data_IF_949102575890
#
_entry.id   IF_949102575890
#
_cell.length_a   1.000
_cell.length_b   1.000
_cell.length_c   1.000
_cell.angle_alpha   90.00
_cell.angle_beta   90.00
_cell.angle_gamma   90.00
#
_symmetry.space_group_name_H-M   'P 1'
#
loop_
_entity.id
_entity.type
_entity.pdbx_description
1 polymer ?
#
# COMPACT_ATOMS: atom_id res chain seq x y z
N UNK A 1 20.45 -7.01 5.43
CA UNK A 1 20.74 -5.96 4.16
C UNK A 1 19.13 -5.49 3.87
N UNK A 2 18.28 -4.60 4.75
CA UNK A 2 16.83 -4.56 4.13
C UNK A 2 16.74 -3.80 2.98
N UNK A 3 15.38 -4.51 2.64
CA UNK A 3 14.81 -4.13 1.67
C UNK A 3 14.76 -2.82 0.91
N UNK A 4 15.01 -2.11 1.79
CA UNK A 4 14.50 -0.74 2.16
C UNK A 4 15.36 0.22 1.07
N UNK A 5 17.18 -0.55 0.36
CA UNK A 5 18.09 0.24 0.12
C UNK A 5 17.77 0.08 -1.46
N UNK A 6 17.12 -0.38 -1.79
CA UNK A 6 17.24 -1.33 -3.39
C UNK A 6 15.94 -0.82 -3.84
N UNK A 7 15.97 0.47 -4.47
CA UNK A 7 15.47 1.31 -5.73
C UNK A 7 14.86 -0.21 -6.79
N UNK A 8 14.15 -1.03 -6.68
CA UNK A 8 13.11 -1.79 -7.59
C UNK A 8 13.12 -1.09 -9.19
N UNK A 9 13.44 -1.50 -10.30
CA UNK A 9 13.08 -1.19 -11.61
C UNK A 9 11.70 -1.13 -11.20
N UNK A 10 11.15 0.05 -12.34
CA UNK A 10 9.80 -0.04 -12.51
C UNK A 10 9.24 -1.58 -13.03
N UNK A 11 9.99 -2.67 -13.92
CA UNK A 11 9.76 -3.87 -14.01
C UNK A 11 9.52 -5.18 -12.92
N UNK A 12 10.51 -4.99 -11.69
CA UNK A 12 10.24 -5.04 -10.57
C UNK A 12 8.97 -4.89 -9.76
N UNK A 13 8.74 -3.51 -9.90
CA UNK A 13 7.45 -3.11 -9.35
C UNK A 13 6.42 -3.23 -9.45
N UNK A 14 5.81 -3.64 -10.69
CA UNK A 14 5.17 -3.73 -11.77
C UNK A 14 4.47 -5.66 -11.14
N UNK A 15 5.88 -6.34 -11.23
CA UNK A 15 5.54 -7.58 -10.87
C UNK A 15 5.33 -7.58 -9.40
N UNK A 16 5.78 -7.38 -8.75
CA UNK A 16 5.52 -7.04 -6.98
C UNK A 16 4.16 -6.53 -6.78
N UNK A 17 3.69 -5.50 -7.55
CA UNK A 17 2.26 -5.48 -7.74
C UNK A 17 1.12 -6.23 -7.39
N UNK A 18 1.89 -6.77 -9.15
CA UNK A 18 1.04 -8.03 -9.74
C UNK A 18 0.68 -9.12 -8.71
N UNK A 19 1.74 -9.63 -7.72
CA UNK A 19 2.03 -10.70 -7.47
C UNK A 19 0.91 -10.27 -6.38
N UNK A 20 0.99 -8.88 -5.20
CA UNK A 20 0.16 -8.72 -4.24
C UNK A 20 -1.09 -8.50 -4.12
N UNK A 21 -1.50 -8.10 -5.47
CA UNK A 21 -3.14 -8.16 -6.12
C UNK A 21 -3.56 -9.87 -6.05
N UNK A 22 -2.56 -10.93 -6.73
CA UNK A 22 -3.30 -11.78 -7.06
C UNK A 22 -3.61 -12.72 -6.00
N UNK A 23 -2.62 -12.17 -4.39
CA UNK A 23 -2.93 -13.17 -3.20
C UNK A 23 -3.49 -12.25 -2.32
N UNK A 24 -4.26 -11.57 -2.83
CA UNK A 24 -5.22 -10.29 -2.16
C UNK A 24 -4.43 -9.69 -0.45
N UNK A 25 -3.36 -9.79 -0.43
CA UNK A 25 -2.77 -8.98 0.10
C UNK A 25 -2.33 -7.88 0.19
N UNK A 26 -3.00 -7.14 -1.31
CA UNK A 26 -2.78 -5.65 -1.40
C UNK A 26 -4.21 -5.30 -0.28
N UNK A 27 -5.13 -5.62 -0.23
CA UNK A 27 -6.35 -5.39 0.43
C UNK A 27 -5.66 -5.49 1.89
N UNK A 28 -4.90 -5.96 2.76
CA UNK A 28 -4.49 -6.20 4.26
C UNK A 28 -3.37 -5.54 4.44
N UNK A 29 -2.67 -5.24 3.48
CA UNK A 29 -2.09 -4.06 3.95
C UNK A 29 -2.20 -2.52 3.83
N UNK A 30 -3.04 -2.35 2.95
CA UNK A 30 -4.05 -0.89 2.73
C UNK A 30 -4.57 -1.27 4.29
N UNK A 31 -5.08 -1.83 4.45
CA UNK A 31 -5.97 -1.47 5.64
C UNK A 31 -5.24 -1.33 6.99
N UNK A 32 -3.95 -2.54 6.93
CA UNK A 32 -3.00 -2.23 8.01
C UNK A 32 -2.60 -1.01 8.19
N UNK A 33 -2.11 -0.13 7.03
CA UNK A 33 -1.52 0.91 6.89
C UNK A 33 -2.48 2.30 6.95
N UNK A 34 -3.56 2.34 6.71
CA UNK A 34 -5.03 2.80 7.30
C UNK A 34 -5.14 2.76 8.96
N UNK A 35 -5.04 1.46 9.06
CA UNK A 35 -5.32 1.40 10.52
C UNK A 35 -4.16 1.98 11.19
N UNK A 36 -2.61 1.60 10.84
CA UNK A 36 -2.03 2.50 11.99
C UNK A 36 -1.81 4.05 11.60
N UNK A 37 -2.41 4.31 10.61
CA UNK A 37 -2.58 5.73 10.28
C UNK A 37 -3.68 6.52 11.09
N UNK A 38 -5.00 5.75 11.07
CA UNK A 38 -5.84 6.44 12.03
C UNK A 38 -5.69 6.27 13.54
N UNK A 39 -4.81 5.11 14.18
CA UNK A 39 -4.37 5.16 15.32
C UNK A 39 -3.24 5.82 15.96
N UNK A 40 -2.85 6.79 14.67
CA UNK A 40 -1.98 7.57 15.36
C UNK A 40 -0.55 7.23 15.39
N UNK A 41 -0.59 5.86 15.04
CA UNK A 41 1.35 4.95 14.75
C UNK A 41 1.76 5.63 13.45
N UNK A 42 1.20 5.52 12.73
CA UNK A 42 2.27 6.84 11.21
C UNK A 42 1.35 8.07 11.31
N UNK A 43 2.47 9.16 11.09
CA UNK A 43 2.29 10.31 10.29
C UNK A 43 2.36 10.14 9.26
N UNK A 44 0.74 10.65 8.29
CA UNK A 44 1.36 10.74 6.98
C UNK A 44 0.42 12.28 6.91
N UNK A 45 0.70 12.71 5.66
CA UNK A 45 -0.29 14.23 5.45
C UNK A 45 -1.38 13.95 5.03
N UNK A 46 -2.42 14.59 4.90
CA UNK A 46 -3.84 14.61 4.88
C UNK A 46 -4.23 14.05 3.13
N UNK A 47 -2.91 14.77 2.19
CA UNK A 47 -3.01 14.29 0.59
C UNK A 47 -2.72 12.54 0.44
N UNK A 48 -1.69 11.89 1.31
CA UNK A 48 -1.97 10.15 1.26
C UNK A 48 -2.28 9.81 1.90
N UNK A 49 -3.10 10.18 2.91
CA UNK A 49 -4.33 9.32 3.61
C UNK A 49 -5.44 9.19 2.43
N UNK A 50 -5.42 10.82 2.08
CA UNK A 50 -6.82 10.75 1.05
C UNK A 50 -6.75 9.97 -0.23
N UNK A 51 -5.33 9.39 -0.95
CA UNK A 51 -4.93 8.88 -2.00
C UNK A 51 -4.75 7.34 -1.44
N UNK A 52 -4.44 6.80 -0.11
CA UNK A 52 -4.74 5.24 0.31
C UNK A 52 -6.04 4.93 0.51
N UNK A 53 -7.17 5.93 0.71
CA UNK A 53 -8.32 5.34 1.50
C UNK A 53 -8.94 5.17 0.00
N UNK A 54 -9.03 6.16 -1.53
CA UNK A 54 -9.39 6.36 -2.56
C UNK A 54 -9.09 4.89 -3.00
N UNK A 55 -7.57 4.55 -2.92
CA UNK A 55 -6.98 3.19 -3.69
C UNK A 55 -7.54 2.02 -2.77
N UNK A 56 -7.75 2.04 -1.57
CA UNK A 56 -8.65 0.91 -0.35
C UNK A 56 -10.25 0.53 -1.33
N UNK A 57 -10.85 1.82 -1.72
CA UNK A 57 -12.30 1.55 -1.94
C UNK A 57 -11.90 0.87 -3.38
N UNK A 58 -11.23 1.34 -3.99
CA UNK A 58 -10.92 0.59 -6.16
C UNK A 58 -10.53 -0.57 -5.62
N UNK A 59 -9.60 -1.22 -4.87
CA UNK A 59 -9.20 -2.37 -4.73
C UNK A 59 -10.13 -3.28 -4.14
N UNK A 60 -11.06 -2.48 -2.97
CA UNK A 60 -12.03 -3.81 -2.55
C UNK A 60 -13.45 -3.33 -2.89
N UNK A 61 -13.84 -2.71 -4.07
CA UNK A 61 -15.23 -2.55 -4.86
C UNK A 61 -15.23 -2.91 -6.48
N UNK A 62 -14.08 -2.70 -6.65
CA UNK A 62 -13.85 -3.14 -8.15
C UNK A 62 -13.52 -3.93 -8.16
#
# INVERSE_FOLDING_TARGET
MGLADKRLSNEEQELLISLLMKQEYAIELLSSELNDIENGEKAVDMETYKQLTVLYDRIRFE
#
